data_IF_238435849649
#
_entry.id   IF_238435849649
#
_cell.length_a   1.000
_cell.length_b   1.000
_cell.length_c   1.000
_cell.angle_alpha   90.00
_cell.angle_beta   90.00
_cell.angle_gamma   90.00
#
_symmetry.space_group_name_H-M   'P 1'
#
loop_
_entity.id
_entity.type
_entity.pdbx_description
1 polymer ?
#
# COMPACT_ATOMS: atom_id res chain seq x y z
N UNK A 1 1.85 -8.94 40.53
CA UNK A 1 2.02 -9.71 39.05
C UNK A 1 1.54 -8.51 38.26
N UNK A 2 2.69 -8.11 37.60
CA UNK A 2 2.83 -7.25 37.25
C UNK A 2 2.60 -6.95 35.84
N UNK A 3 1.24 -6.11 35.16
CA UNK A 3 0.43 -5.93 33.97
C UNK A 3 0.52 -4.46 33.45
N UNK A 4 1.53 -3.68 34.14
CA UNK A 4 1.80 -2.47 33.53
C UNK A 4 3.05 -1.90 32.94
N UNK A 5 2.79 -1.20 31.93
CA UNK A 5 4.06 -0.54 31.04
C UNK A 5 4.62 -1.41 29.67
N UNK A 6 4.17 -1.64 29.24
CA UNK A 6 4.75 -2.48 27.27
C UNK A 6 4.45 -1.52 26.31
N UNK A 7 3.92 -0.11 26.93
CA UNK A 7 4.17 1.07 26.10
C UNK A 7 5.18 1.83 25.86
N UNK A 8 6.23 1.72 27.55
CA UNK A 8 6.94 2.73 27.89
C UNK A 8 8.48 3.08 27.00
N UNK A 9 8.67 1.87 25.98
CA UNK A 9 9.73 2.15 25.22
C UNK A 9 9.31 1.97 23.60
N UNK A 10 8.59 2.99 23.12
CA UNK A 10 8.55 3.56 22.28
C UNK A 10 10.03 4.73 22.10
N UNK A 11 11.50 4.28 21.79
CA UNK A 11 12.68 4.85 22.10
C UNK A 11 12.09 6.38 21.72
N UNK A 12 13.08 7.17 22.93
CA UNK A 12 12.70 8.70 22.50
C UNK A 12 14.11 8.91 21.47
N UNK A 13 14.13 8.25 20.58
CA UNK A 13 15.47 8.58 19.86
C UNK A 13 14.74 9.74 18.20
N UNK A 14 15.39 10.64 18.32
CA UNK A 14 15.20 11.62 17.47
C UNK A 14 15.29 11.21 16.54
N UNK A 15 14.51 10.90 15.36
CA UNK A 15 14.82 10.59 14.04
C UNK A 15 15.51 11.62 13.55
N UNK A 16 16.69 10.83 13.50
CA UNK A 16 17.92 11.14 12.50
C UNK A 16 18.22 12.25 11.23
N UNK A 17 17.50 11.34 10.38
CA UNK A 17 16.93 11.46 9.00
C UNK A 17 16.78 12.51 8.45
N UNK A 18 17.27 13.24 7.49
CA UNK A 18 17.34 14.99 7.63
C UNK A 18 16.27 14.70 6.61
N UNK A 19 16.54 13.52 5.35
CA UNK A 19 15.07 13.66 4.51
C UNK A 19 14.22 13.47 4.80
N UNK A 20 14.08 12.52 6.04
CA UNK A 20 12.45 12.02 6.38
C UNK A 20 12.45 13.47 7.35
N UNK A 21 12.89 14.09 7.95
CA UNK A 21 12.79 14.94 8.83
C UNK A 21 12.00 16.33 7.65
N UNK A 22 12.93 16.76 6.39
CA UNK A 22 12.53 18.01 6.11
C UNK A 22 11.37 17.46 5.52
N UNK A 23 11.04 16.42 4.35
CA UNK A 23 10.01 15.63 3.86
C UNK A 23 8.74 16.37 4.84
N UNK A 24 8.65 15.79 5.89
CA UNK A 24 7.57 15.76 7.01
C UNK A 24 7.51 17.97 6.86
N UNK A 25 8.35 17.89 7.35
CA UNK A 25 8.31 19.78 7.51
C UNK A 25 7.69 20.65 6.17
N UNK A 26 7.83 19.63 5.01
CA UNK A 26 7.92 19.94 3.68
C UNK A 26 6.39 19.79 3.01
N UNK A 27 5.86 18.80 3.58
CA UNK A 27 4.08 18.20 3.55
C UNK A 27 3.33 19.30 3.57
N UNK A 28 2.53 19.26 2.68
CA UNK A 28 1.09 20.07 2.48
C UNK A 28 -0.12 19.63 3.40
N UNK A 29 -0.51 18.51 3.86
CA UNK A 29 -1.22 17.48 4.11
C UNK A 29 -0.95 17.37 5.82
N UNK A 30 -2.06 17.52 6.54
CA UNK A 30 -2.30 16.66 8.18
C UNK A 30 -2.26 15.64 8.07
N UNK A 31 -2.22 15.20 9.53
CA UNK A 31 -2.46 14.20 9.77
C UNK A 31 -3.69 14.30 10.70
N UNK A 32 -4.79 13.32 10.61
CA UNK A 32 -6.04 13.09 11.52
C UNK A 32 -6.83 14.56 11.61
N UNK A 33 -7.29 14.43 10.39
CA UNK A 33 -7.68 15.90 9.50
C UNK A 33 -7.50 17.10 10.23
N UNK A 34 -6.46 17.41 10.83
CA UNK A 34 -5.89 18.97 11.06
C UNK A 34 -6.52 19.60 10.02
N UNK A 35 -7.60 20.76 10.74
CA UNK A 35 -7.94 21.56 9.55
C UNK A 35 -7.06 22.91 9.44
N UNK A 36 -5.83 23.06 9.90
CA UNK A 36 -4.87 23.86 9.62
C UNK A 36 -4.27 23.52 8.25
N UNK A 37 -4.28 22.28 7.61
CA UNK A 37 -3.71 21.60 6.58
C UNK A 37 -4.85 20.87 5.68
N UNK A 38 -4.18 21.32 4.53
CA UNK A 38 -4.62 20.54 3.59
C UNK A 38 -5.20 18.54 3.60
N UNK A 39 -6.43 18.36 3.44
CA UNK A 39 -6.73 16.59 3.69
C UNK A 39 -5.44 16.26 2.29
N UNK A 40 -5.59 15.14 3.20
CA UNK A 40 -4.17 14.09 3.29
C UNK A 40 -4.73 13.60 1.45
N UNK A 41 -6.01 13.08 1.23
CA UNK A 41 -6.44 12.66 0.08
C UNK A 41 -5.91 13.50 -0.88
N UNK A 42 -6.91 15.03 -0.89
CA UNK A 42 -6.76 15.64 -1.90
C UNK A 42 -5.57 16.31 -2.47
N UNK A 43 -4.45 16.21 -1.32
CA UNK A 43 -3.02 16.45 -1.79
C UNK A 43 -1.91 15.52 -2.64
N UNK A 44 -2.45 14.09 -2.23
CA UNK A 44 -2.20 12.68 -3.09
C UNK A 44 -2.71 12.77 -4.36
N UNK A 45 -4.17 12.79 -4.60
CA UNK A 45 -4.72 13.46 -5.99
C UNK A 45 -4.20 14.43 -7.15
N UNK A 46 -4.05 15.34 -5.93
CA UNK A 46 -2.82 16.55 -6.71
C UNK A 46 -1.83 16.08 -7.08
N UNK A 47 -0.57 15.37 -6.06
CA UNK A 47 0.28 14.73 -6.68
C UNK A 47 0.55 13.90 -7.85
N UNK A 48 -0.95 12.61 -8.13
CA UNK A 48 -1.15 12.17 -9.64
C UNK A 48 -1.10 13.16 -10.52
N UNK A 49 -2.01 14.11 -10.45
CA UNK A 49 -2.54 15.03 -11.57
C UNK A 49 -0.79 15.52 -11.91
N UNK A 50 0.16 16.23 -11.16
CA UNK A 50 0.59 16.70 -11.72
C UNK A 50 1.98 16.09 -12.19
N UNK A 51 2.24 14.65 -11.66
CA UNK A 51 2.96 13.65 -12.13
C UNK A 51 2.33 13.25 -13.57
N UNK A 52 1.19 13.41 -14.08
CA UNK A 52 0.48 13.10 -15.30
C UNK A 52 0.93 14.23 -16.53
N UNK A 53 0.38 15.18 -15.45
CA UNK A 53 0.62 16.74 -16.34
C UNK A 53 2.57 16.60 -16.96
N UNK A 54 3.03 16.48 -15.89
CA UNK A 54 4.62 16.58 -15.93
C UNK A 54 4.75 15.23 -17.07
N UNK A 55 4.45 14.17 -17.16
CA UNK A 55 4.86 13.79 -18.10
C UNK A 55 4.54 13.85 -19.27
N UNK A 56 2.84 14.69 -19.78
CA UNK A 56 2.54 15.18 -20.69
C UNK A 56 2.96 16.28 -21.33
N UNK A 57 3.53 17.00 -20.44
CA UNK A 57 4.43 18.40 -20.78
C UNK A 57 6.29 18.14 -21.45
N UNK A 58 6.53 16.68 -21.08
CA UNK A 58 7.57 16.12 -21.16
C UNK A 58 7.38 15.66 -22.79
N UNK A 59 6.28 14.80 -23.67
CA UNK A 59 5.78 14.33 -24.59
C UNK A 59 5.98 15.27 -25.47
N UNK A 60 5.00 16.22 -25.38
CA UNK A 60 5.56 17.63 -25.87
C UNK A 60 6.39 18.10 -26.30
N UNK A 61 7.86 17.74 -26.03
CA UNK A 61 9.34 18.31 -25.97
C UNK A 61 10.37 16.40 -26.49
N UNK A 62 9.47 15.52 -26.60
CA UNK A 62 10.19 14.61 -27.49
C UNK A 62 10.60 14.18 -26.13
N UNK A 63 11.00 14.41 -24.70
CA UNK A 63 11.35 14.05 -23.80
C UNK A 63 11.23 11.93 -23.31
N UNK A 64 11.80 11.45 -22.64
CA UNK A 64 11.61 10.53 -22.29
C UNK A 64 10.30 10.74 -20.88
N UNK A 65 9.07 10.22 -20.59
CA UNK A 65 8.43 10.37 -19.19
C UNK A 65 9.66 9.81 -18.09
N UNK A 66 8.61 10.25 -16.87
CA UNK A 66 9.57 10.03 -16.03
C UNK A 66 8.53 8.49 -14.89
N UNK A 67 9.32 7.93 -14.36
CA UNK A 67 8.94 6.71 -13.92
C UNK A 67 8.96 7.31 -12.77
N UNK A 68 7.01 7.26 -12.07
CA UNK A 68 6.78 6.94 -10.55
C UNK A 68 6.17 5.94 -10.27
N UNK A 69 6.12 4.85 -10.86
CA UNK A 69 5.21 3.44 -10.92
C UNK A 69 6.18 3.02 -9.56
N UNK A 70 5.61 2.18 -8.62
CA UNK A 70 5.99 1.28 -7.79
C UNK A 70 6.31 0.01 -8.22
N UNK A 71 7.16 -0.57 -7.97
CA UNK A 71 7.83 -1.74 -8.11
C UNK A 71 7.20 -2.72 -7.56
N UNK A 72 7.65 -4.17 -7.73
CA UNK A 72 7.37 -5.04 -6.40
C UNK A 72 8.34 -5.21 -5.16
N UNK A 73 9.51 -4.09 -5.48
CA UNK A 73 10.39 -4.08 -4.42
C UNK A 73 10.04 -2.63 -3.41
N UNK A 74 8.58 -1.92 -4.03
CA UNK A 74 8.30 -0.87 -3.05
C UNK A 74 7.20 -1.71 -2.30
N UNK A 75 6.32 -2.56 -2.95
CA UNK A 75 5.15 -2.74 -2.06
C UNK A 75 5.11 -4.25 -2.16
N UNK A 76 5.59 -5.21 -2.74
CA UNK A 76 5.76 -6.00 -2.70
C UNK A 76 5.89 -6.94 -0.83
N UNK A 77 5.09 -6.84 0.01
CA UNK A 77 5.01 -7.49 1.24
C UNK A 77 5.65 -8.84 1.10
N UNK A 78 6.79 -9.66 1.82
CA UNK A 78 6.50 -10.27 2.59
C UNK A 78 5.44 -11.28 3.09
N UNK A 79 5.23 -12.61 3.05
CA UNK A 79 4.18 -13.15 3.87
C UNK A 79 4.46 -13.21 5.37
N UNK A 80 3.64 -12.22 6.35
CA UNK A 80 3.81 -12.10 7.78
C UNK A 80 4.28 -13.21 8.53
N UNK A 81 5.44 -12.84 9.40
CA UNK A 81 5.62 -13.68 10.73
C UNK A 81 5.65 -13.17 11.43
N UNK A 82 5.82 -14.16 12.50
CA UNK A 82 5.98 -13.59 14.19
C UNK A 82 6.91 -12.76 14.38
N UNK A 83 6.62 -10.99 14.86
CA UNK A 83 8.06 -10.47 14.70
C UNK A 83 8.82 -10.78 16.18
N UNK A 84 8.36 -11.53 16.97
CA UNK A 84 9.23 -12.39 17.98
C UNK A 84 9.88 -13.19 17.34
N UNK A 85 9.63 -14.39 17.17
CA UNK A 85 10.32 -15.41 16.59
C UNK A 85 11.20 -15.51 15.47
N UNK A 86 10.49 -14.63 14.46
CA UNK A 86 10.69 -14.50 13.01
C UNK A 86 10.38 -15.68 11.98
N UNK A 87 9.62 -16.57 12.90
CA UNK A 87 8.93 -17.46 12.06
C UNK A 87 7.54 -17.85 11.80
N UNK A 88 7.05 -18.63 10.76
CA UNK A 88 5.49 -18.30 10.66
C UNK A 88 4.57 -18.61 11.71
N UNK A 89 3.91 -17.71 11.92
CA UNK A 89 2.63 -17.95 12.95
C UNK A 89 1.53 -18.06 12.70
N UNK A 90 1.08 -19.40 12.58
CA UNK A 90 -0.01 -20.15 11.94
C UNK A 90 -1.63 -19.61 13.47
N UNK A 91 -1.32 -19.34 14.55
CA UNK A 91 -2.09 -18.86 15.60
C UNK A 91 -2.45 -17.71 14.88
N UNK A 92 -1.86 -16.80 14.11
CA UNK A 92 -2.28 -15.18 13.99
C UNK A 92 -2.86 -15.06 12.97
N UNK A 93 -4.15 -14.46 12.57
CA UNK A 93 -4.74 -13.97 11.40
C UNK A 93 -4.10 -13.01 10.20
N UNK A 94 -3.18 -12.88 10.47
CA UNK A 94 -2.38 -11.85 9.08
C UNK A 94 -1.88 -12.59 8.38
N UNK A 95 -1.53 -13.70 8.79
CA UNK A 95 -0.94 -15.17 7.39
C UNK A 95 -2.37 -14.96 6.14
N UNK A 96 -3.43 -15.61 7.13
CA UNK A 96 -4.44 -15.55 6.23
C UNK A 96 -4.93 -14.67 5.48
N UNK A 97 -5.20 -13.34 6.11
CA UNK A 97 -5.23 -12.18 5.74
C UNK A 97 -4.68 -11.74 4.22
N UNK A 98 -3.04 -12.17 4.43
CA UNK A 98 -2.17 -11.82 3.25
C UNK A 98 -2.13 -12.70 2.27
N UNK A 99 -2.62 -14.13 2.87
CA UNK A 99 -2.69 -15.04 1.10
C UNK A 99 -4.54 -14.77 0.58
N UNK A 100 -5.14 -14.03 1.39
CA UNK A 100 -6.38 -13.38 0.76
C UNK A 100 -6.27 -12.39 -0.15
N UNK A 101 -5.28 -11.81 0.35
CA UNK A 101 -5.10 -10.27 -0.27
C UNK A 101 -4.05 -10.66 -1.68
N UNK A 102 -3.49 -11.75 -1.83
CA UNK A 102 -2.85 -12.26 -3.12
C UNK A 102 -3.94 -12.67 -4.09
N UNK A 103 -4.89 -13.70 -3.38
CA UNK A 103 -6.09 -13.69 -4.49
C UNK A 103 -6.77 -13.24 -5.05
N UNK A 104 -7.40 -11.41 -3.77
CA UNK A 104 -7.80 -10.43 -4.65
C UNK A 104 -7.04 -9.88 -5.25
N UNK A 105 -6.13 -9.77 -5.22
CA UNK A 105 -5.31 -8.34 -6.22
C UNK A 105 -5.48 -9.79 -7.47
N UNK A 106 -4.77 -10.90 -7.74
CA UNK A 106 -5.61 -11.79 -8.46
C UNK A 106 -6.28 -11.41 -9.57
N UNK A 107 -7.08 -11.63 -8.98
CA UNK A 107 -8.87 -11.63 -9.26
C UNK A 107 -8.95 -10.25 -9.94
N UNK A 108 -8.81 -9.00 -9.56
CA UNK A 108 -8.72 -7.89 -10.10
C UNK A 108 -7.63 -7.66 -10.95
N UNK A 109 -6.75 -8.05 -11.19
CA UNK A 109 -5.77 -8.02 -11.87
C UNK A 109 -6.11 -8.86 -13.33
N UNK A 110 -7.19 -9.84 -13.28
CA UNK A 110 -7.67 -10.57 -14.56
C UNK A 110 -8.62 -9.85 -15.11
N UNK A 111 -9.59 -9.15 -14.28
CA UNK A 111 -10.48 -8.62 -14.78
C UNK A 111 -10.34 -7.16 -14.86
N UNK A 112 -9.27 -6.38 -14.93
CA UNK A 112 -8.39 -5.28 -15.54
C UNK A 112 -8.24 -5.92 -16.94
N UNK A 113 -7.38 -6.99 -16.87
CA UNK A 113 -6.94 -7.38 -18.60
C UNK A 113 -8.36 -7.86 -19.14
N UNK A 114 -9.12 -8.18 -18.64
CA UNK A 114 -10.49 -8.34 -19.63
C UNK A 114 -11.16 -7.04 -20.30
N UNK A 115 -10.65 -5.88 -19.86
CA UNK A 115 -11.09 -4.57 -20.12
C UNK A 115 -12.34 -4.40 -20.27
N UNK A 116 -13.51 -5.03 -19.60
CA UNK A 116 -14.85 -4.84 -19.52
C UNK A 116 -15.07 -4.47 -18.53
N UNK A 117 -16.16 -3.51 -17.93
CA UNK A 117 -17.10 -3.23 -16.82
C UNK A 117 -17.22 -4.45 -16.15
N UNK A 118 -16.44 -4.75 -14.74
CA UNK A 118 -17.33 -5.60 -13.87
C UNK A 118 -18.09 -5.44 -12.49
N UNK A 119 -18.48 -5.88 -11.89
CA UNK A 119 -19.41 -5.59 -10.82
C UNK A 119 -18.90 -6.15 -9.08
N UNK A 120 -19.20 -5.39 -8.10
CA UNK A 120 -18.38 -6.02 -7.06
C UNK A 120 -18.45 -7.94 -6.96
N UNK A 121 -20.12 -8.20 -7.44
CA UNK A 121 -19.88 -9.76 -7.35
C UNK A 121 -19.30 -10.49 -8.38
N UNK A 122 -18.83 -10.11 -9.24
CA UNK A 122 -18.23 -10.80 -10.71
C UNK A 122 -16.67 -10.63 -9.82
N UNK A 123 -15.95 -9.71 -9.38
CA UNK A 123 -15.12 -9.58 -8.33
C UNK A 123 -14.76 -10.82 -7.15
N UNK A 124 -15.82 -10.80 -6.58
CA UNK A 124 -15.89 -12.15 -5.24
C UNK A 124 -16.18 -13.27 -6.36
N UNK A 125 -16.65 -13.51 -7.10
CA UNK A 125 -16.64 -14.64 -7.42
C UNK A 125 -15.29 -15.02 -8.85
N UNK A 126 -14.86 -14.06 -8.74
CA UNK A 126 -13.34 -14.62 -9.45
C UNK A 126 -12.70 -14.89 -8.48
N UNK A 127 -12.49 -14.57 -7.05
CA UNK A 127 -12.10 -14.19 -6.09
C UNK A 127 -12.51 -16.25 -5.54
N UNK A 128 -13.57 -16.06 -5.07
CA UNK A 128 -13.88 -17.61 -5.05
C UNK A 128 -13.38 -18.93 -5.77
N UNK A 129 -13.15 -18.47 -7.34
CA UNK A 129 -13.12 -19.64 -8.57
C UNK A 129 -11.75 -19.49 -8.16
N UNK A 130 -10.35 -18.84 -7.76
CA UNK A 130 -9.37 -18.65 -7.47
C UNK A 130 -9.00 -19.35 -6.13
N UNK A 131 -10.14 -19.51 -5.32
CA UNK A 131 -9.92 -19.93 -3.83
C UNK A 131 -10.13 -21.65 -3.93
N UNK A 132 -11.17 -22.28 -4.61
CA UNK A 132 -11.71 -23.31 -4.96
C UNK A 132 -10.85 -24.03 -6.06
N UNK A 133 -9.97 -23.29 -7.30
CA UNK A 133 -9.18 -24.31 -8.04
C UNK A 133 -7.71 -23.81 -7.34
N UNK A 134 -7.35 -23.18 -6.46
CA UNK A 134 -5.96 -23.72 -5.65
C UNK A 134 -6.42 -24.47 -4.58
N UNK A 135 -7.66 -24.57 -3.79
CA UNK A 135 -7.57 -26.26 -2.90
C UNK A 135 -7.97 -27.38 -3.48
N UNK A 136 -7.74 -27.63 -4.78
CA UNK A 136 -7.31 -28.91 -5.62
C UNK A 136 -6.26 -29.47 -5.46
N UNK A 137 -4.94 -28.25 -5.09
CA UNK A 137 -3.83 -28.73 -5.05
C UNK A 137 -3.36 -29.01 -3.53
#
# INVERSE_FOLDING_TARGET
MLMKNTWSTKSKTKISNQKLIEAIKRREWGVNNDPTKKNFIDCFECLVCKRVTENFKRGLKHASPLKFQATIDHYGCPKPVSNFTMKDDNQNWWPELYDKAIYEATAMERLMQKGTNYTATDFYQEVINLLENNAVR
#
